data_IF_477778901956
#
_entry.id   IF_477778901956
#
_cell.length_a   1.000
_cell.length_b   1.000
_cell.length_c   1.000
_cell.angle_alpha   90.00
_cell.angle_beta   90.00
_cell.angle_gamma   90.00
#
_symmetry.space_group_name_H-M   'P 1'
#
loop_
_entity.id
_entity.type
_entity.pdbx_description
1 polymer ?
#
# COMPACT_ATOMS: atom_id res chain seq x y z
N UNK A 1 20.73 10.00 59.01
CA UNK A 1 19.90 9.56 57.62
C UNK A 1 19.93 8.21 58.23
N UNK A 2 18.47 7.74 58.08
CA UNK A 2 17.56 6.62 58.88
C UNK A 2 18.23 5.91 57.93
N UNK A 3 18.48 4.27 58.34
CA UNK A 3 18.93 2.75 57.62
C UNK A 3 17.51 2.67 57.18
N UNK A 4 16.30 2.96 57.58
CA UNK A 4 15.04 2.83 57.12
C UNK A 4 15.02 3.09 55.77
N UNK A 5 15.02 4.16 55.27
CA UNK A 5 15.19 5.13 53.96
C UNK A 5 15.50 4.26 52.69
N UNK A 6 16.71 3.16 53.05
CA UNK A 6 16.94 2.25 52.03
C UNK A 6 16.32 0.57 51.66
N UNK A 7 15.26 0.84 52.51
CA UNK A 7 14.05 -0.42 52.51
C UNK A 7 12.40 -0.18 52.24
N UNK A 8 12.40 1.42 51.78
CA UNK A 8 11.35 1.60 51.01
C UNK A 8 11.65 1.54 49.45
N UNK A 9 10.47 0.70 48.86
CA UNK A 9 10.79 0.64 47.70
C UNK A 9 10.87 2.01 47.18
N UNK A 10 11.82 2.27 45.58
CA UNK A 10 11.66 3.47 44.83
C UNK A 10 10.01 3.83 44.58
N UNK A 11 10.24 5.04 45.02
CA UNK A 11 8.51 5.58 44.54
C UNK A 11 8.30 5.41 42.85
N UNK A 12 7.44 4.59 42.81
CA UNK A 12 6.88 5.35 41.47
C UNK A 12 6.53 6.41 40.67
N UNK A 13 7.76 7.28 39.84
CA UNK A 13 7.21 8.54 39.49
C UNK A 13 6.26 8.23 38.34
N UNK A 14 4.85 8.51 39.00
CA UNK A 14 3.78 9.09 37.64
C UNK A 14 4.66 10.59 37.19
N UNK A 15 4.83 9.54 35.87
CA UNK A 15 4.93 10.83 34.77
C UNK A 15 4.02 11.70 34.68
N UNK A 16 3.62 12.91 34.61
CA UNK A 16 2.46 13.53 34.21
C UNK A 16 1.98 12.95 32.87
N UNK A 17 0.32 13.08 32.86
CA UNK A 17 -0.35 12.93 31.53
C UNK A 17 -0.11 13.40 30.55
N UNK A 18 0.87 14.83 30.34
CA UNK A 18 1.16 15.26 29.50
C UNK A 18 2.25 15.38 29.08
N UNK A 19 2.91 14.36 29.39
CA UNK A 19 4.68 13.17 29.17
C UNK A 19 4.30 12.31 29.07
N UNK A 20 3.59 11.41 28.62
CA UNK A 20 2.90 10.71 27.78
C UNK A 20 3.05 10.97 26.23
N UNK A 21 4.34 10.41 26.09
CA UNK A 21 4.41 10.43 24.43
C UNK A 21 3.42 9.48 23.74
N UNK A 22 2.82 10.01 23.23
CA UNK A 22 1.33 8.98 22.31
C UNK A 22 2.48 8.14 21.68
N UNK A 23 1.71 6.88 21.64
CA UNK A 23 2.33 6.15 20.02
C UNK A 23 1.93 6.41 19.44
N UNK A 24 2.40 6.66 18.02
CA UNK A 24 1.71 7.02 16.67
C UNK A 24 1.19 5.80 16.77
N UNK A 25 -0.14 6.51 15.84
CA UNK A 25 -1.10 5.95 15.47
C UNK A 25 -0.48 4.89 14.21
N UNK A 26 -1.49 3.84 13.78
CA UNK A 26 -0.76 3.15 12.90
C UNK A 26 -0.08 2.06 12.84
N UNK A 27 1.44 2.30 13.93
CA UNK A 27 2.11 1.26 14.26
C UNK A 27 1.92 -0.10 14.73
N UNK A 28 0.14 -0.39 14.85
CA UNK A 28 0.29 -1.92 15.21
C UNK A 28 -1.10 -2.27 14.77
N UNK A 29 -1.20 -3.51 13.87
CA UNK A 29 -2.28 -4.06 13.46
C UNK A 29 -3.10 -5.06 13.79
N UNK A 30 -4.61 -5.62 14.11
CA UNK A 30 -4.80 -6.55 14.49
C UNK A 30 -5.02 -7.27 13.38
N UNK A 31 -4.38 -8.89 13.52
CA UNK A 31 -4.98 -9.52 12.89
C UNK A 31 -6.66 -10.28 12.40
N UNK A 32 -7.31 -9.78 11.05
CA UNK A 32 -8.61 -10.13 11.40
C UNK A 32 -8.82 -11.30 11.39
N UNK A 33 -7.85 -12.53 11.18
CA UNK A 33 -8.21 -13.73 11.29
C UNK A 33 -7.65 -14.59 12.51
N UNK A 34 -6.31 -14.23 13.31
CA UNK A 34 -6.35 -14.72 14.63
C UNK A 34 -6.62 -13.49 15.93
N UNK A 35 -6.82 -12.38 15.06
CA UNK A 35 -6.95 -11.35 16.56
C UNK A 35 -5.61 -11.14 17.15
N UNK A 36 -4.68 -11.61 16.49
CA UNK A 36 -3.25 -11.23 17.29
C UNK A 36 -2.81 -9.49 17.02
N UNK A 37 -1.93 -8.69 17.97
CA UNK A 37 -1.66 -7.57 17.53
C UNK A 37 -0.44 -7.97 17.12
N UNK A 38 -0.26 -7.17 15.72
CA UNK A 38 1.35 -7.28 14.78
C UNK A 38 1.55 -6.11 14.89
N UNK A 39 3.21 -5.76 14.99
CA UNK A 39 3.84 -4.39 14.66
C UNK A 39 3.77 -4.40 12.91
N UNK A 40 3.43 -2.93 12.65
CA UNK A 40 3.46 -3.02 11.05
C UNK A 40 4.42 -3.40 10.15
N UNK A 41 5.58 -3.02 10.98
CA UNK A 41 6.96 -2.80 10.33
C UNK A 41 7.50 -4.73 9.97
N UNK A 42 6.92 -5.53 11.17
CA UNK A 42 7.28 -6.94 10.94
C UNK A 42 5.99 -7.43 10.01
N UNK A 43 4.88 -6.46 9.54
CA UNK A 43 4.23 -7.18 8.89
C UNK A 43 4.30 -6.48 7.25
N UNK A 44 4.56 -5.65 7.18
CA UNK A 44 5.24 -5.29 6.00
C UNK A 44 6.73 -5.89 5.57
N UNK A 45 7.51 -6.44 6.10
CA UNK A 45 8.55 -7.44 5.61
C UNK A 45 8.31 -8.89 5.27
N UNK A 46 7.37 -8.85 6.54
CA UNK A 46 6.53 -10.33 5.66
C UNK A 46 5.65 -10.05 4.79
N UNK A 47 5.80 -9.23 3.63
CA UNK A 47 4.30 -8.85 2.58
C UNK A 47 3.10 -8.86 3.20
N UNK A 48 2.87 -8.46 4.27
CA UNK A 48 1.36 -8.01 4.67
C UNK A 48 0.96 -9.86 5.15
N UNK A 49 1.54 -10.86 5.54
CA UNK A 49 1.45 -12.17 5.85
C UNK A 49 0.86 -12.29 7.36
N UNK A 50 0.23 -12.42 7.77
CA UNK A 50 0.19 -12.50 9.20
C UNK A 50 1.42 -13.86 10.26
N UNK A 51 2.39 -13.42 10.46
CA UNK A 51 3.41 -14.19 11.24
C UNK A 51 2.95 -15.75 12.07
N UNK A 52 1.82 -15.41 12.38
CA UNK A 52 1.10 -16.43 13.48
C UNK A 52 0.07 -17.57 12.92
N UNK A 53 -0.37 -17.09 12.19
CA UNK A 53 -1.99 -17.76 11.33
C UNK A 53 -1.82 -18.08 9.73
N UNK A 54 -0.82 -17.35 9.63
CA UNK A 54 -0.58 -16.90 7.97
C UNK A 54 -1.62 -16.56 7.13
N UNK A 55 -2.94 -16.09 7.72
CA UNK A 55 -3.59 -14.66 7.45
C UNK A 55 -3.25 -13.91 6.37
N UNK A 56 -3.37 -14.06 4.66
CA UNK A 56 -2.58 -12.96 3.72
C UNK A 56 -3.63 -11.64 4.21
N UNK A 57 -3.06 -10.42 4.46
CA UNK A 57 -3.76 -9.09 4.81
C UNK A 57 -3.66 -8.55 3.38
N UNK A 58 -4.35 -7.38 3.04
CA UNK A 58 -4.47 -6.59 1.61
C UNK A 58 -2.43 -6.42 1.90
N UNK A 59 -2.45 -5.87 0.43
CA UNK A 59 -0.71 -5.67 -0.11
C UNK A 59 -1.21 -4.61 -1.15
N UNK A 60 -0.89 -3.31 -0.91
CA UNK A 60 -1.25 -2.02 -2.04
C UNK A 60 -0.01 -2.51 -3.23
N UNK A 61 -1.10 -2.20 -4.19
CA UNK A 61 -0.14 -2.58 -5.60
C UNK A 61 1.13 -1.98 -5.53
N UNK A 62 1.84 -1.09 -5.94
CA UNK A 62 2.79 -0.65 -5.46
C UNK A 62 3.63 -1.39 -4.38
N UNK A 63 3.50 -1.39 -2.95
CA UNK A 63 3.96 -2.54 -2.29
C UNK A 63 4.02 -4.07 -3.10
N UNK A 64 3.26 -4.76 -3.60
CA UNK A 64 3.67 -5.73 -4.51
C UNK A 64 4.37 -6.03 -5.60
N UNK A 65 4.54 -4.50 -6.42
CA UNK A 65 5.27 -4.54 -7.28
C UNK A 65 6.86 -4.23 -7.03
N UNK A 66 7.19 -3.75 -5.89
CA UNK A 66 8.35 -3.37 -5.56
C UNK A 66 8.86 -4.81 -4.37
N UNK A 67 7.66 -5.32 -4.04
CA UNK A 67 8.13 -6.60 -3.86
C UNK A 67 8.74 -7.66 -4.74
N UNK A 68 7.88 -7.17 -5.77
CA UNK A 68 7.95 -8.58 -7.45
C UNK A 68 9.03 -7.96 -7.77
N UNK A 69 9.40 -6.61 -8.59
CA UNK A 69 10.17 -6.61 -9.19
C UNK A 69 11.96 -6.35 -8.37
N UNK A 70 13.14 -6.46 -9.20
CA UNK A 70 14.37 -6.36 -8.96
C UNK A 70 14.22 -4.35 -8.21
N UNK A 71 14.90 -4.00 -7.18
CA UNK A 71 15.00 -2.77 -7.17
C UNK A 71 15.66 -1.72 -8.17
N UNK A 72 16.32 -2.31 -9.06
CA UNK A 72 16.95 -1.47 -9.61
C UNK A 72 16.14 -1.53 -11.22
N UNK A 73 16.37 0.14 -11.55
CA UNK A 73 16.10 0.19 -13.23
C UNK A 73 14.60 0.40 -13.26
N UNK A 74 13.70 0.56 -12.12
CA UNK A 74 12.32 0.31 -11.96
C UNK A 74 11.48 2.04 -12.68
N UNK A 75 10.55 1.59 -13.66
CA UNK A 75 9.88 3.25 -13.94
C UNK A 75 8.57 3.15 -14.08
N UNK A 76 7.71 3.58 -13.80
CA UNK A 76 6.10 4.22 -14.02
C UNK A 76 6.15 4.18 -15.07
N UNK A 77 4.45 3.53 -15.70
CA UNK A 77 4.00 3.84 -17.56
C UNK A 77 3.24 3.82 -17.30
N UNK A 78 2.48 5.22 -18.16
CA UNK A 78 0.99 5.82 -18.00
C UNK A 78 0.74 6.35 -16.74
N UNK A 79 1.33 6.68 -15.68
CA UNK A 79 1.55 7.43 -14.85
C UNK A 79 0.61 8.89 -14.86
N UNK A 80 1.45 9.25 -15.97
CA UNK A 80 0.28 10.66 -16.47
C UNK A 80 -0.77 10.79 -17.28
N UNK A 81 -1.31 9.79 -17.27
CA UNK A 81 -2.85 9.55 -18.01
C UNK A 81 -3.38 9.63 -16.22
N UNK A 82 -4.15 11.03 -16.49
CA UNK A 82 -5.27 10.75 -15.67
C UNK A 82 -6.83 11.07 -15.39
N UNK A 83 -7.91 10.86 -14.27
CA UNK A 83 -8.64 10.73 -15.16
C UNK A 83 -9.53 12.05 -15.45
N UNK A 84 -10.61 12.07 -15.89
CA UNK A 84 -11.72 13.77 -16.65
C UNK A 84 -12.82 12.80 -16.32
N UNK A 85 -13.55 13.49 -15.70
CA UNK A 85 -14.74 13.82 -15.63
C UNK A 85 -16.01 14.98 -17.02
N UNK A 86 -15.36 14.30 -18.14
CA UNK A 86 -16.50 15.26 -19.12
C UNK A 86 -17.69 14.70 -18.75
N UNK A 87 -18.49 13.86 -18.03
CA UNK A 87 -20.42 13.50 -17.85
C UNK A 87 -20.98 14.17 -16.24
N UNK A 88 -19.79 15.20 -15.67
CA UNK A 88 -20.09 15.82 -14.62
C UNK A 88 -20.46 14.60 -13.80
N UNK A 89 -19.90 13.39 -13.66
CA UNK A 89 -20.96 12.24 -13.06
C UNK A 89 -21.38 12.53 -10.87
N UNK A 90 -22.21 12.69 -10.85
CA UNK A 90 -22.77 12.26 -9.21
C UNK A 90 -23.74 11.68 -9.37
N UNK A 91 -23.63 10.40 -8.20
CA UNK A 91 -24.34 9.86 -7.18
C UNK A 91 -24.83 10.67 -6.06
N UNK A 92 -24.26 9.56 -4.92
CA UNK A 92 -24.32 10.19 -3.44
C UNK A 92 -23.27 11.11 -3.21
N UNK A 93 -22.45 10.90 -4.31
CA UNK A 93 -21.31 12.16 -4.00
C UNK A 93 -20.37 12.26 -5.57
N UNK A 94 -20.13 13.53 -5.90
CA UNK A 94 -19.44 13.97 -7.16
C UNK A 94 -18.02 12.90 -7.56
N UNK A 95 -18.29 12.84 -8.61
CA UNK A 95 -16.82 12.03 -8.96
C UNK A 95 -15.35 12.20 -8.47
N UNK A 96 -15.07 14.11 -8.67
CA UNK A 96 -14.00 14.11 -8.01
C UNK A 96 -13.84 14.50 -6.45
N UNK A 97 -14.75 14.26 -5.78
CA UNK A 97 -14.55 14.38 -4.32
C UNK A 97 -13.93 12.52 -4.11
N UNK A 98 -14.76 11.89 -4.60
CA UNK A 98 -14.76 10.24 -4.76
C UNK A 98 -12.83 9.99 -4.95
N UNK A 99 -12.30 10.61 -6.42
CA UNK A 99 -11.10 10.70 -6.97
C UNK A 99 -10.13 11.37 -5.84
N UNK A 100 -10.29 12.50 -4.79
CA UNK A 100 -9.43 12.94 -4.31
C UNK A 100 -9.39 11.97 -2.77
N UNK A 101 -10.58 11.53 -2.48
CA UNK A 101 -10.25 10.78 -1.33
C UNK A 101 -9.39 9.57 -1.53
N UNK A 102 -9.70 8.80 -2.93
CA UNK A 102 -8.99 7.43 -3.44
C UNK A 102 -7.55 7.77 -3.34
N UNK A 103 -7.14 9.25 -3.88
CA UNK A 103 -6.10 9.69 -3.89
C UNK A 103 -4.96 9.83 -2.45
N UNK A 104 -5.85 10.13 -1.60
CA UNK A 104 -5.51 10.56 -0.34
C UNK A 104 -5.16 9.03 0.24
N UNK A 105 -5.97 8.30 0.31
CA UNK A 105 -5.85 7.09 0.95
C UNK A 105 -4.84 6.11 0.49
N UNK A 106 -4.82 6.57 -1.17
CA UNK A 106 -3.72 5.23 -2.06
C UNK A 106 -2.61 6.03 -1.90
N UNK A 107 -2.50 6.90 -2.29
CA UNK A 107 -1.40 8.34 -3.15
C UNK A 107 -0.98 7.67 -4.34
N UNK A 108 -1.79 6.91 -5.14
CA UNK A 108 -2.34 6.56 -6.42
C UNK A 108 -3.24 7.72 -7.22
N UNK A 109 -2.77 7.78 -8.43
CA UNK A 109 -3.70 8.58 -9.32
C UNK A 109 -5.33 7.67 -10.21
N UNK A 110 -5.10 6.36 -10.05
CA UNK A 110 -5.98 5.64 -11.01
C UNK A 110 -5.95 4.15 -9.95
N UNK A 111 -6.91 3.19 -10.36
CA UNK A 111 -6.83 1.88 -10.03
C UNK A 111 -5.93 1.09 -10.34
N UNK A 112 -5.04 1.34 -11.50
CA UNK A 112 -4.26 0.38 -12.00
C UNK A 112 -2.34 0.94 -12.46
N UNK A 113 -1.84 0.52 -11.59
CA UNK A 113 -0.33 0.68 -11.86
C UNK A 113 0.35 -0.15 -12.36
N UNK A 114 1.01 0.53 -13.39
CA UNK A 114 2.00 -0.40 -14.53
C UNK A 114 3.62 0.30 -14.51
N UNK A 115 3.92 -0.72 -14.36
CA UNK A 115 5.73 -0.13 -14.34
C UNK A 115 6.28 -1.38 -15.33
N UNK A 116 7.79 -0.82 -15.75
CA UNK A 116 8.73 -1.54 -16.19
C UNK A 116 9.53 -1.89 -14.88
N UNK A 117 10.37 -3.05 -15.64
CA UNK A 117 11.16 -3.28 -14.42
C UNK A 117 11.91 -4.51 -14.62
N UNK A 118 12.77 -5.59 -13.94
CA UNK A 118 13.73 -6.71 -14.18
C UNK A 118 12.96 -7.48 -13.02
N UNK A 119 12.60 -8.97 -13.03
CA UNK A 119 12.40 -9.85 -12.28
C UNK A 119 14.11 -10.91 -12.36
N UNK A 120 15.01 -11.10 -11.61
CA UNK A 120 16.06 -11.48 -11.47
C UNK A 120 17.03 -11.00 -12.83
N UNK A 121 17.47 -9.82 -13.03
CA UNK A 121 17.57 -9.68 -14.05
C UNK A 121 17.03 -9.96 -15.91
N UNK A 122 15.64 -10.43 -15.28
CA UNK A 122 14.96 -10.39 -17.29
C UNK A 122 13.95 -9.57 -17.13
N UNK A 123 13.77 -9.00 -17.75
CA UNK A 123 13.44 -7.35 -18.17
C UNK A 123 11.88 -8.01 -18.33
N UNK A 124 11.02 -6.93 -17.64
CA UNK A 124 9.29 -7.40 -17.81
C UNK A 124 8.68 -5.75 -17.66
N UNK A 125 7.31 -5.60 -18.22
CA UNK A 125 6.33 -4.66 -17.63
C UNK A 125 4.99 -5.55 -17.15
N UNK A 126 4.81 -4.78 -15.61
CA UNK A 126 4.32 -5.79 -14.64
C UNK A 126 3.17 -4.27 -14.57
N UNK A 127 1.92 -4.95 -14.43
CA UNK A 127 0.75 -3.95 -13.79
C UNK A 127 -0.11 -4.73 -12.63
N UNK A 128 -0.43 -4.03 -11.86
CA UNK A 128 -1.10 -4.47 -10.30
C UNK A 128 -2.13 -3.26 -10.70
N UNK A 129 -3.21 -4.04 -9.51
CA UNK A 129 -4.69 -3.50 -9.40
C UNK A 129 -4.65 -2.72 -8.14
N UNK A 130 -4.57 -1.36 -7.38
CA UNK A 130 -4.52 -0.89 -6.44
C UNK A 130 -6.24 -1.34 -6.23
N UNK A 131 -7.04 -2.36 -5.07
CA UNK A 131 -7.98 -2.27 -5.05
C UNK A 131 -8.66 -1.34 -3.96
N UNK A 132 -7.85 -0.48 -2.84
CA UNK A 132 -8.44 0.17 -2.34
C UNK A 132 -8.65 1.86 -3.24
N UNK A 133 -8.14 1.77 -3.82
CA UNK A 133 -8.32 2.83 -5.14
C UNK A 133 -10.15 2.68 -5.43
N UNK A 134 -10.95 3.05 -4.98
CA UNK A 134 -12.30 2.96 -5.76
C UNK A 134 -12.77 1.44 -5.90
N UNK A 135 -12.43 0.61 -5.16
CA UNK A 135 -12.86 -1.16 -5.26
C UNK A 135 -11.43 -1.68 -6.76
N UNK A 136 -10.82 -1.02 -7.22
CA UNK A 136 -10.22 -1.48 -8.48
C UNK A 136 -11.10 -1.32 -9.81
N UNK A 137 -11.72 -0.44 -10.28
CA UNK A 137 -13.08 0.20 -10.67
C UNK A 137 -11.98 0.41 -12.14
N UNK A 138 -12.55 0.06 -13.24
CA UNK A 138 -11.59 -0.42 -14.48
C UNK A 138 -12.77 1.01 -14.99
N UNK A 139 -11.81 1.95 -15.14
CA UNK A 139 -12.32 3.34 -15.92
C UNK A 139 -11.54 3.17 -17.54
N UNK A 140 -11.59 4.76 -17.75
CA UNK A 140 -10.93 4.80 -19.35
C UNK A 140 -9.08 4.88 -19.20
N UNK A 141 -9.11 5.43 -17.71
CA UNK A 141 -7.20 5.75 -17.20
C UNK A 141 -6.75 4.03 -17.45
N UNK A 142 -7.78 3.15 -16.47
CA UNK A 142 -6.56 1.72 -16.27
C UNK A 142 -6.69 1.06 -17.70
N UNK A 143 -8.00 1.45 -18.89
CA UNK A 143 -7.81 1.06 -19.94
C UNK A 143 -6.47 1.27 -20.84
N UNK A 144 -6.37 3.00 -20.41
CA UNK A 144 -5.02 3.57 -21.49
C UNK A 144 -3.71 3.18 -20.82
N UNK A 145 -3.83 3.35 -19.39
CA UNK A 145 -2.74 2.82 -18.64
C UNK A 145 -2.33 1.39 -19.15
N UNK A 146 -3.14 0.35 -19.37
CA UNK A 146 -2.65 -1.07 -19.76
C UNK A 146 -2.40 -1.27 -21.07
N UNK A 147 -2.95 -0.68 -22.21
CA UNK A 147 -2.66 -0.87 -23.63
C UNK A 147 -0.74 0.35 -23.96
N UNK A 148 -0.71 0.92 -22.60
CA UNK A 148 0.43 1.92 -22.65
C UNK A 148 1.39 0.37 -22.29
N UNK A 149 0.88 0.19 -21.50
CA UNK A 149 2.05 -1.23 -20.71
C UNK A 149 2.44 -2.17 -21.95
N UNK A 150 1.29 -3.00 -22.55
CA UNK A 150 1.52 -4.18 -23.41
C UNK A 150 2.03 -3.24 -24.89
N UNK A 151 1.88 -2.14 -24.78
CA UNK A 151 2.73 -1.57 -26.08
C UNK A 151 4.18 -1.23 -25.85
N UNK A 152 4.24 -1.26 -24.38
CA UNK A 152 5.71 -1.20 -24.03
C UNK A 152 6.22 -2.27 -23.93
N UNK A 153 5.72 -2.98 -23.65
CA UNK A 153 6.29 -4.61 -23.49
C UNK A 153 6.66 -5.44 -25.21
N UNK A 154 5.67 -5.06 -25.98
CA UNK A 154 5.62 -5.40 -27.34
C UNK A 154 7.01 -4.68 -28.08
N UNK A 155 6.99 -3.32 -27.22
CA UNK A 155 8.56 -2.57 -28.55
C UNK A 155 9.66 -3.07 -27.25
N UNK A 156 9.96 -3.35 -26.64
CA UNK A 156 10.85 -3.88 -25.42
C UNK A 156 10.98 -5.21 -25.93
N UNK A 157 10.10 -6.03 -26.46
CA UNK A 157 9.72 -7.77 -26.94
C UNK A 157 10.34 -8.46 -25.40
N UNK A 158 9.80 -7.88 -24.24
CA UNK A 158 9.22 -8.51 -23.03
C UNK A 158 8.06 -8.82 -22.37
N UNK A 159 8.10 -9.81 -21.65
CA UNK A 159 6.66 -10.22 -21.04
C UNK A 159 5.94 -9.05 -20.57
N UNK A 160 4.73 -9.35 -20.83
CA UNK A 160 3.56 -8.58 -19.73
C UNK A 160 3.04 -9.15 -18.41
N UNK A 161 3.24 -9.04 -17.33
CA UNK A 161 2.52 -9.91 -16.61
C UNK A 161 1.23 -8.83 -15.97
N UNK A 162 0.08 -9.16 -15.56
CA UNK A 162 -0.48 -8.75 -14.87
C UNK A 162 -0.85 -9.30 -13.70
N UNK A 163 -0.83 -8.82 -12.57
CA UNK A 163 -1.84 -8.86 -10.61
C UNK A 163 -2.86 -8.63 -10.65
N UNK A 164 -3.19 -9.52 -10.24
CA UNK A 164 -5.17 -8.30 -9.66
C UNK A 164 -5.06 -8.71 -8.00
N UNK A 165 -4.72 -7.49 -7.08
CA UNK A 165 -4.96 -7.36 -5.81
C UNK A 165 -6.46 -7.88 -5.92
N UNK A 166 -6.30 -9.29 -5.51
CA UNK A 166 -7.31 -10.18 -5.02
C UNK A 166 -7.28 -10.46 -3.97
N UNK A 167 -8.24 -10.28 -2.61
CA UNK A 167 -8.38 -11.62 -1.60
C UNK A 167 -9.91 -11.69 -1.73
#
# INVERSE_FOLDING_TARGET
MSWLEKLLPSKIQHTDPADRRSVPEGLWVKCPSCETVLYKKDLDENQNVCPKCSHHLRLAARDRLDAFLDPEGRYDIGQEVLPMDPLKFKDSRKYPERLKEALENTGETDALVVMGGSVHSINLVAACFEFDFMGGSMGSVVGERFVRGVHTAIEQKVPFEIGRAHV
#
